data_IF_687664216426
#
_entry.id   IF_687664216426
#
_cell.length_a   1.000
_cell.length_b   1.000
_cell.length_c   1.000
_cell.angle_alpha   90.00
_cell.angle_beta   90.00
_cell.angle_gamma   90.00
#
_symmetry.space_group_name_H-M   'P 1'
#
loop_
_entity.id
_entity.type
_entity.pdbx_description
1 polymer ?
#
# COMPACT_ATOMS: atom_id res chain seq x y z
N UNK A 1 -25.50 -9.33 14.75
CA UNK A 1 -24.62 -8.56 15.31
C UNK A 1 -23.17 -9.35 15.32
N UNK A 2 -22.12 -8.63 14.65
CA UNK A 2 -20.50 -8.91 14.58
C UNK A 2 -20.04 -8.15 15.47
N UNK A 3 -19.09 -8.23 15.56
CA UNK A 3 -17.76 -7.18 16.60
C UNK A 3 -16.18 -7.55 16.60
N UNK A 4 -15.52 -6.73 16.68
CA UNK A 4 -13.90 -6.48 16.36
C UNK A 4 -13.11 -5.95 17.50
N UNK A 5 -11.93 -6.60 17.71
CA UNK A 5 -11.18 -6.00 18.80
C UNK A 5 -10.41 -5.04 17.53
N UNK A 6 -10.23 -4.01 18.27
CA UNK A 6 -9.09 -2.96 17.18
C UNK A 6 -8.21 -2.17 18.64
N UNK A 7 -6.90 -2.09 18.26
CA UNK A 7 -6.01 -0.65 19.18
C UNK A 7 -6.51 0.33 18.69
N UNK A 8 -7.03 1.50 19.77
CA UNK A 8 -7.05 2.99 18.86
C UNK A 8 -6.82 3.72 20.28
N UNK A 9 -5.73 4.34 19.62
CA UNK A 9 -4.63 5.17 20.91
C UNK A 9 -3.84 4.16 21.32
N UNK A 10 -3.25 2.82 21.16
CA UNK A 10 -3.19 2.30 22.28
C UNK A 10 -3.96 1.01 23.26
N UNK A 11 -5.14 1.54 23.18
CA UNK A 11 -6.26 0.58 23.94
C UNK A 11 -6.83 0.04 23.61
N UNK A 12 -7.66 -0.86 23.82
CA UNK A 12 -8.03 -2.14 22.76
C UNK A 12 -9.45 -1.97 22.96
N UNK A 13 -10.67 -1.65 22.07
CA UNK A 13 -11.91 -1.53 22.03
C UNK A 13 -12.85 -2.75 21.21
N UNK A 14 -13.91 -2.68 21.82
CA UNK A 14 -14.87 -3.45 20.80
C UNK A 14 -15.48 -3.08 19.98
N UNK A 15 -15.77 -3.29 19.10
CA UNK A 15 -16.17 -1.92 17.55
C UNK A 15 -17.31 -3.11 17.26
N UNK A 16 -18.60 -2.73 17.43
CA UNK A 16 -19.38 -3.29 16.36
C UNK A 16 -19.64 -2.94 14.99
N UNK A 17 -20.02 -4.14 14.41
CA UNK A 17 -19.87 -4.12 12.94
C UNK A 17 -21.45 -3.80 12.50
N UNK A 18 -22.45 -3.65 11.42
CA UNK A 18 -23.44 -3.67 11.01
C UNK A 18 -23.59 -5.53 10.63
N UNK A 19 -24.76 -5.54 10.81
CA UNK A 19 -25.68 -7.04 10.49
C UNK A 19 -24.83 -7.58 9.06
N UNK A 20 -24.82 -8.48 8.91
CA UNK A 20 -24.13 -9.15 7.59
C UNK A 20 -25.30 -9.26 6.51
N UNK A 21 -26.13 -8.74 6.39
CA UNK A 21 -27.59 -9.28 5.70
C UNK A 21 -27.42 -7.43 5.34
N UNK A 22 -26.64 -6.68 5.96
CA UNK A 22 -27.45 -5.27 6.08
C UNK A 22 -26.71 -4.62 4.35
N UNK A 23 -27.54 -3.93 3.55
CA UNK A 23 -27.26 -2.96 2.83
C UNK A 23 -26.83 -1.34 2.38
N UNK A 24 -25.22 -1.95 2.75
CA UNK A 24 -24.65 -0.17 3.28
C UNK A 24 -24.68 0.83 2.29
N UNK A 25 -24.60 0.75 0.86
CA UNK A 25 -24.46 1.28 -0.13
C UNK A 25 -25.93 0.61 -1.30
N UNK A 26 -26.15 0.75 -2.34
CA UNK A 26 -26.62 0.16 -3.56
C UNK A 26 -25.71 -0.62 -4.28
N UNK A 27 -26.45 -1.67 -4.30
CA UNK A 27 -25.40 -2.60 -4.60
C UNK A 27 -24.59 -3.28 -3.96
N UNK A 28 -24.04 -2.86 -2.48
CA UNK A 28 -22.70 -3.54 -1.36
C UNK A 28 -23.77 -3.72 -0.43
N UNK A 29 -23.62 -5.18 -0.30
CA UNK A 29 -24.55 -6.01 1.04
C UNK A 29 -22.85 -6.06 1.27
N UNK A 30 -23.22 -5.94 3.69
CA UNK A 30 -22.75 -5.48 4.06
C UNK A 30 -21.20 -6.92 4.50
N UNK A 31 -21.73 -8.61 4.31
CA UNK A 31 -21.66 -9.93 4.68
C UNK A 31 -20.59 -9.61 6.26
N UNK A 32 -20.02 -11.06 6.36
CA UNK A 32 -19.21 -11.25 7.64
C UNK A 32 -17.77 -10.78 7.33
N UNK A 33 -17.23 -10.51 8.63
CA UNK A 33 -16.39 -10.02 8.90
C UNK A 33 -15.11 -11.13 8.26
N UNK A 34 -15.39 -12.40 8.88
CA UNK A 34 -14.38 -13.59 8.80
C UNK A 34 -14.58 -14.11 7.34
N UNK A 35 -15.28 -13.96 6.14
CA UNK A 35 -15.45 -13.98 5.21
C UNK A 35 -14.69 -13.07 4.05
N UNK A 36 -13.43 -13.75 3.74
CA UNK A 36 -12.42 -12.52 3.25
C UNK A 36 -13.35 -11.86 1.56
N UNK A 37 -12.47 -10.69 1.46
CA UNK A 37 -13.03 -9.99 0.46
C UNK A 37 -14.59 -9.23 0.19
N UNK A 38 -15.47 -9.56 1.46
CA UNK A 38 -16.61 -8.73 2.16
C UNK A 38 -16.35 -7.69 2.05
N UNK A 39 -17.31 -6.61 1.87
CA UNK A 39 -16.84 -5.26 2.82
C UNK A 39 -16.91 -5.03 4.54
N UNK A 40 -17.07 -6.41 5.35
CA UNK A 40 -17.37 -6.23 6.60
C UNK A 40 -15.81 -6.94 6.62
N UNK A 41 -14.76 -7.74 5.84
CA UNK A 41 -14.04 -8.02 5.82
C UNK A 41 -12.61 -6.86 5.05
N UNK A 42 -12.84 -5.70 4.83
CA UNK A 42 -12.28 -5.05 4.29
C UNK A 42 -12.24 -3.61 5.37
N UNK A 43 -13.15 -3.83 5.82
CA UNK A 43 -13.55 -2.46 7.10
C UNK A 43 -13.15 -3.00 8.26
N UNK A 44 -13.47 -3.72 8.71
CA UNK A 44 -12.74 -4.80 9.99
C UNK A 44 -11.13 -4.62 9.88
N UNK A 45 -10.59 -4.75 8.85
CA UNK A 45 -9.21 -4.78 8.88
C UNK A 45 -8.46 -3.53 9.05
N UNK A 46 -9.25 -2.29 8.01
CA UNK A 46 -8.80 -1.06 8.26
C UNK A 46 -9.31 -0.55 9.76
N UNK A 47 -10.36 -0.91 10.55
CA UNK A 47 -10.14 -0.69 12.24
C UNK A 47 -9.28 -0.84 12.98
N UNK A 48 -8.64 -2.20 12.61
CA UNK A 48 -7.67 -3.26 13.21
C UNK A 48 -6.61 -2.72 12.90
N UNK A 49 -6.13 -2.16 12.03
CA UNK A 49 -4.86 -1.34 11.59
C UNK A 49 -4.70 0.30 11.41
N UNK A 50 -5.48 0.69 12.43
CA UNK A 50 -5.40 2.11 12.15
C UNK A 50 -4.33 2.52 12.84
N UNK A 51 -3.91 1.99 14.38
CA UNK A 51 -3.14 2.37 15.27
C UNK A 51 -1.57 1.93 14.23
N UNK A 52 -1.78 0.99 13.77
CA UNK A 52 -0.29 0.66 12.65
C UNK A 52 0.05 1.40 11.88
N UNK A 53 -0.82 2.29 11.12
CA UNK A 53 -1.18 3.05 10.11
C UNK A 53 -0.81 4.61 10.34
N UNK A 54 -0.73 4.89 11.95
CA UNK A 54 -0.32 6.13 12.41
C UNK A 54 1.14 7.26 11.87
N UNK A 55 1.83 6.10 11.66
CA UNK A 55 3.21 6.60 11.10
C UNK A 55 2.94 7.82 9.77
N UNK A 56 1.82 7.49 9.39
CA UNK A 56 1.64 8.17 8.22
C UNK A 56 2.18 7.55 6.70
N UNK A 57 2.17 8.14 5.83
CA UNK A 57 2.46 7.25 4.44
C UNK A 57 3.73 8.11 3.64
N UNK A 58 4.62 8.70 4.45
CA UNK A 58 5.71 9.34 3.85
C UNK A 58 6.64 8.62 2.92
N UNK A 59 6.90 8.69 2.33
CA UNK A 59 8.59 8.24 1.75
C UNK A 59 9.50 8.99 1.44
N UNK A 60 9.15 10.55 1.47
CA UNK A 60 10.22 11.47 1.23
C UNK A 60 10.11 12.58 2.31
N UNK A 61 11.06 13.27 2.12
CA UNK A 61 11.07 14.38 3.15
C UNK A 61 10.18 15.60 2.37
N UNK A 62 10.02 15.93 1.42
CA UNK A 62 9.50 17.09 0.38
C UNK A 62 8.21 16.51 -0.31
N UNK A 63 8.05 17.89 -0.79
CA UNK A 63 6.50 17.31 -2.06
C UNK A 63 7.71 16.59 -3.37
N UNK A 64 8.59 17.44 -3.68
CA UNK A 64 9.81 17.12 -4.52
C UNK A 64 10.18 15.46 -4.24
N UNK A 65 10.40 14.92 -3.78
CA UNK A 65 10.62 13.68 -2.99
C UNK A 65 9.88 12.57 -3.22
N UNK A 66 8.19 12.82 -2.75
CA UNK A 66 6.99 12.47 -3.08
C UNK A 66 6.64 12.14 -4.42
N UNK A 67 7.03 13.00 -5.41
CA UNK A 67 6.77 13.06 -6.75
C UNK A 67 7.88 12.03 -7.45
N UNK A 68 9.05 12.09 -6.95
CA UNK A 68 10.32 11.19 -7.41
C UNK A 68 9.65 9.77 -6.83
N UNK A 69 9.12 9.35 -6.05
CA UNK A 69 9.08 7.81 -5.25
C UNK A 69 7.74 7.81 -5.97
N UNK A 70 6.35 8.23 -6.01
CA UNK A 70 5.66 7.94 -6.92
C UNK A 70 5.74 7.70 -8.27
N UNK A 71 6.72 8.75 -9.25
CA UNK A 71 7.33 8.55 -10.66
C UNK A 71 8.03 6.85 -10.57
N UNK A 72 9.00 6.58 -9.56
CA UNK A 72 9.87 5.94 -9.61
C UNK A 72 8.82 3.91 -9.56
N UNK A 73 8.16 4.57 -8.45
CA UNK A 73 7.03 3.46 -8.18
C UNK A 73 6.28 3.27 -8.70
N UNK A 74 5.59 3.79 -9.62
CA UNK A 74 4.84 3.26 -10.46
C UNK A 74 4.33 2.11 -11.41
N UNK A 75 3.43 2.13 -11.84
CA UNK A 75 3.25 0.94 -12.81
C UNK A 75 4.20 0.65 -13.75
N UNK A 76 4.51 -0.84 -13.43
CA UNK A 76 5.35 -1.85 -14.08
C UNK A 76 6.80 -1.91 -13.16
N UNK A 77 6.92 -1.26 -12.40
CA UNK A 77 8.03 -1.60 -11.58
C UNK A 77 7.68 -2.25 -9.92
N UNK A 78 8.39 -3.42 -10.02
CA UNK A 78 8.24 -4.08 -8.37
C UNK A 78 8.58 -2.82 -6.86
N UNK A 79 7.91 -2.51 -6.27
CA UNK A 79 7.84 -1.75 -5.57
C UNK A 79 8.99 -1.20 -4.70
N UNK A 80 9.58 -2.33 -4.31
CA UNK A 80 11.39 -2.53 -3.80
C UNK A 80 11.83 -2.14 -5.18
N UNK A 81 12.27 -1.93 -6.26
CA UNK A 81 12.91 -1.91 -7.27
C UNK A 81 12.45 0.22 -7.32
N UNK A 82 11.08 0.64 -7.09
CA UNK A 82 10.87 1.88 -7.41
C UNK A 82 11.39 2.39 -6.36
N UNK A 83 11.48 1.72 -5.18
CA UNK A 83 12.02 2.48 -3.64
C UNK A 83 13.58 2.59 -4.28
N UNK A 84 14.15 1.51 -4.13
CA UNK A 84 15.41 2.06 -4.31
C UNK A 84 16.25 2.19 -5.27
N UNK A 85 15.34 3.03 -6.40
CA UNK A 85 15.27 4.36 -7.39
C UNK A 85 15.30 5.04 -6.89
N UNK A 86 14.12 5.47 -6.03
CA UNK A 86 14.14 6.72 -5.78
C UNK A 86 15.04 7.11 -4.29
N UNK A 87 15.27 6.18 -3.35
CA UNK A 87 16.66 6.56 -2.60
C UNK A 87 17.80 7.20 -3.30
N UNK A 88 18.07 6.41 -4.78
CA UNK A 88 19.32 7.06 -5.54
C UNK A 88 19.12 8.59 -5.73
N UNK A 89 18.14 8.50 -6.54
CA UNK A 89 17.89 9.73 -7.43
C UNK A 89 17.31 10.86 -6.32
N UNK A 90 17.02 10.54 -4.67
CA UNK A 90 16.91 11.76 -3.67
C UNK A 90 18.10 12.19 -2.86
N UNK A 91 19.05 10.76 -3.24
CA UNK A 91 20.81 10.93 -2.46
C UNK A 91 21.29 11.94 -3.42
N UNK A 92 21.37 12.15 -4.87
CA UNK A 92 22.05 12.94 -6.00
C UNK A 92 21.22 14.15 -6.07
N UNK A 93 19.78 14.45 -5.97
CA UNK A 93 19.21 15.77 -5.63
C UNK A 93 19.97 16.39 -4.61
N UNK A 94 19.93 15.88 -3.35
CA UNK A 94 19.90 16.60 -2.13
C UNK A 94 21.68 16.76 -1.83
N UNK A 95 22.33 15.37 -2.76
CA UNK A 95 23.56 16.25 -3.05
C UNK A 95 24.35 17.40 -3.91
N UNK A 96 23.67 17.49 -4.88
CA UNK A 96 23.91 18.56 -5.65
C UNK A 96 23.03 19.90 -5.01
N UNK A 97 22.09 19.89 -3.87
CA UNK A 97 21.22 20.85 -3.64
C UNK A 97 20.67 21.27 -4.64
N UNK A 98 19.64 20.60 -5.44
CA UNK A 98 18.78 21.00 -5.83
C UNK A 98 17.48 20.35 -5.76
N UNK A 99 16.16 21.02 -6.51
CA UNK A 99 14.94 20.29 -6.62
C UNK A 99 14.91 19.37 -7.59
N UNK A 100 15.75 19.48 -8.69
CA UNK A 100 15.79 19.25 -10.38
C UNK A 100 16.88 18.23 -10.51
N UNK A 101 17.43 17.77 -11.67
CA UNK A 101 18.39 17.31 -12.56
C UNK A 101 17.76 17.12 -14.09
N UNK A 102 19.18 17.59 -15.03
CA UNK A 102 18.58 17.34 -16.27
C UNK A 102 18.21 15.79 -16.53
N UNK A 103 17.36 15.33 -17.62
CA UNK A 103 17.15 13.69 -18.01
C UNK A 103 18.37 12.87 -18.39
N UNK A 104 19.20 13.97 -19.16
CA UNK A 104 20.61 12.63 -19.11
C UNK A 104 21.16 12.48 -17.98
N UNK A 105 21.25 12.99 -17.29
CA UNK A 105 22.00 12.77 -15.76
C UNK A 105 20.80 11.69 -14.69
N UNK A 106 19.51 12.41 -14.83
CA UNK A 106 18.60 11.00 -14.08
C UNK A 106 18.68 9.53 -15.03
N UNK A 107 18.95 10.00 -16.06
CA UNK A 107 19.10 8.78 -17.15
C UNK A 107 19.77 7.80 -16.13
N UNK A 108 21.62 8.38 -16.59
CA UNK A 108 22.97 7.89 -16.34
C UNK A 108 21.99 7.66 -14.51
N UNK A 109 22.24 8.15 -13.67
CA UNK A 109 21.88 7.75 -12.78
C UNK A 109 20.95 6.37 -12.20
N UNK A 110 19.30 6.26 -13.02
CA UNK A 110 18.95 5.27 -13.22
C UNK A 110 19.45 3.95 -14.03
N UNK A 111 20.22 4.07 -14.91
CA UNK A 111 20.99 3.03 -15.74
C UNK A 111 22.00 2.00 -14.47
N UNK A 112 22.51 2.88 -14.05
CA UNK A 112 23.36 2.47 -12.98
C UNK A 112 22.46 0.96 -11.73
N UNK A 113 23.10 0.15 -11.75
CA UNK A 113 22.55 -1.48 -10.95
C UNK A 113 22.25 -0.97 -9.75
N UNK A 114 20.89 -1.20 -9.48
CA UNK A 114 20.42 -1.15 -7.93
C UNK A 114 20.68 -2.21 -7.02
N UNK A 115 21.61 -2.05 -5.67
CA UNK A 115 21.65 -2.85 -4.94
C UNK A 115 20.29 -3.63 -3.80
N UNK A 116 19.76 -4.76 -4.15
CA UNK A 116 18.76 -5.36 -3.31
C UNK A 116 18.74 -6.90 -2.64
N UNK A 117 18.90 -7.13 -1.36
CA UNK A 117 19.48 -7.74 -1.09
C UNK A 117 20.47 -8.76 -1.69
N UNK A 118 21.05 -7.68 -1.51
CA UNK A 118 22.78 -8.13 -2.26
C UNK A 118 22.44 -8.52 -3.78
N UNK A 119 21.87 -8.57 -4.28
CA UNK A 119 21.73 -8.44 -5.93
C UNK A 119 21.62 -7.33 -6.22
N UNK A 120 22.42 -7.28 -7.36
CA UNK A 120 22.12 -6.12 -8.85
C UNK A 120 21.29 -6.38 -9.42
N UNK A 121 20.18 -5.25 -9.72
CA UNK A 121 18.97 -5.16 -10.04
C UNK A 121 19.59 -4.14 -11.76
N UNK A 122 18.58 -4.25 -12.49
CA UNK A 122 18.62 -3.18 -13.53
C UNK A 122 16.84 -2.57 -13.29
N UNK A 123 17.63 -0.93 -13.37
CA UNK A 123 15.39 -0.17 -13.61
C UNK A 123 15.41 -0.18 -15.03
N UNK A 124 14.37 -0.78 -15.57
CA UNK A 124 14.13 -0.89 -16.86
C UNK A 124 13.75 0.01 -17.29
N UNK A 125 13.18 1.09 -16.88
CA UNK A 125 11.90 2.36 -17.41
C UNK A 125 12.88 3.73 -17.11
N UNK A 126 14.64 3.27 -16.70
CA UNK A 126 15.50 4.59 -16.72
C UNK A 126 14.95 5.65 -17.66
N UNK A 127 15.23 5.42 -19.28
CA UNK A 127 15.22 6.56 -19.91
C UNK A 127 13.46 7.51 -19.65
N UNK A 128 12.55 6.21 -20.09
CA UNK A 128 10.96 7.14 -20.24
C UNK A 128 11.01 7.60 -18.32
N UNK A 129 11.60 7.12 -17.16
CA UNK A 129 11.12 8.26 -16.07
C UNK A 129 12.27 8.98 -15.05
N UNK A 130 13.45 9.12 -16.44
CA UNK A 130 14.07 10.54 -16.67
C UNK A 130 13.62 11.51 -17.00
N UNK A 131 13.21 11.19 -17.96
CA UNK A 131 12.45 12.52 -19.07
C UNK A 131 11.64 12.86 -17.54
N UNK A 132 10.18 12.00 -17.35
CA UNK A 132 9.16 12.53 -16.81
C UNK A 132 9.33 13.26 -15.23
N UNK A 133 10.35 12.59 -14.98
CA UNK A 133 10.96 13.42 -13.62
C UNK A 133 11.79 14.37 -14.07
N UNK A 134 12.06 14.60 -14.62
CA UNK A 134 13.33 16.09 -15.17
C UNK A 134 11.94 17.43 -15.42
N UNK A 135 10.82 17.17 -16.22
CA UNK A 135 10.07 17.79 -16.41
C UNK A 135 8.82 17.82 -15.53
N UNK A 136 8.76 16.97 -14.76
CA UNK A 136 7.86 17.07 -13.51
C UNK A 136 8.38 18.05 -12.78
N UNK A 137 9.74 18.19 -12.23
CA UNK A 137 10.07 18.30 -11.23
C UNK A 137 10.71 19.57 -11.44
N UNK A 138 10.56 20.37 -12.79
CA UNK A 138 10.76 21.79 -13.39
C UNK A 138 9.62 22.75 -12.96
N UNK A 139 7.93 21.53 -13.52
CA UNK A 139 6.84 22.02 -13.00
C UNK A 139 6.54 22.02 -12.23
N UNK A 140 6.92 21.28 -10.77
CA UNK A 140 6.60 21.93 -9.78
C UNK A 140 7.44 22.79 -8.64
N UNK A 141 8.27 23.91 -9.29
CA UNK A 141 8.71 24.65 -8.90
C UNK A 141 7.54 25.92 -9.18
N UNK A 142 6.76 25.70 -9.73
CA UNK A 142 5.30 26.62 -9.53
C UNK A 142 4.04 26.54 -9.10
N UNK A 143 4.37 25.20 -8.19
CA UNK A 143 3.33 24.78 -7.19
C UNK A 143 3.33 24.64 -5.68
N UNK A 144 3.07 25.58 -5.15
CA UNK A 144 3.13 26.77 -3.91
C UNK A 144 2.26 25.43 -3.37
N UNK A 145 2.43 24.05 -1.73
CA UNK A 145 1.40 23.42 -1.64
C UNK A 145 0.80 24.08 -0.10
N UNK A 146 1.05 25.32 0.31
CA UNK A 146 0.45 25.59 1.40
C UNK A 146 -0.56 26.39 0.74
N UNK A 147 -0.77 27.02 -0.38
CA UNK A 147 -1.77 27.36 -1.36
C UNK A 147 -3.28 26.78 -1.45
N UNK A 148 -3.04 25.31 -1.43
CA UNK A 148 -3.89 24.14 -2.18
C UNK A 148 -4.77 23.15 -0.87
N UNK A 149 -5.88 23.32 -0.69
CA UNK A 149 -6.51 21.98 0.11
C UNK A 149 -5.71 20.55 -0.61
N UNK A 150 -6.18 19.30 -0.56
CA UNK A 150 -6.14 18.29 -0.84
C UNK A 150 -6.80 17.60 -2.54
N UNK A 151 -7.54 18.20 -2.73
CA UNK A 151 -7.98 17.67 -3.90
C UNK A 151 -7.58 18.82 -5.15
N UNK A 152 -7.39 19.88 -4.44
CA UNK A 152 -6.67 21.58 -5.13
C UNK A 152 -4.82 20.78 -5.68
N UNK A 153 -4.60 20.14 -4.52
CA UNK A 153 -3.13 20.05 -5.17
C UNK A 153 -2.96 18.62 -6.04
N UNK A 154 -4.29 17.66 -5.59
CA UNK A 154 -4.09 16.29 -6.60
C UNK A 154 -4.68 16.77 -7.97
N UNK A 155 -5.10 18.07 -8.25
CA UNK A 155 -5.47 18.83 -9.39
C UNK A 155 -4.14 19.36 -9.92
N UNK A 156 -3.04 20.53 -9.51
CA UNK A 156 -2.54 20.98 -9.83
C UNK A 156 -1.61 20.30 -10.10
N UNK A 157 -1.02 18.95 -9.46
CA UNK A 157 -0.08 18.10 -9.60
C UNK A 157 -0.72 16.93 -11.01
N UNK A 158 -1.61 16.84 -11.38
CA UNK A 158 -2.23 16.28 -12.63
C UNK A 158 -1.78 17.13 -13.92
N UNK A 159 -1.55 18.56 -13.56
CA UNK A 159 -0.86 18.87 -15.11
C UNK A 159 0.55 18.82 -15.75
N UNK A 160 1.43 18.37 -14.31
CA UNK A 160 2.83 17.85 -14.51
C UNK A 160 2.45 16.82 -15.28
N UNK A 161 4.07 16.96 -16.57
CA UNK A 161 3.90 15.39 -17.36
C UNK A 161 4.18 14.18 -16.49
N UNK A 162 3.55 13.07 -16.63
CA UNK A 162 3.48 11.56 -16.55
C UNK A 162 3.35 11.30 -15.12
N UNK A 163 2.19 12.15 -14.49
CA UNK A 163 1.14 12.79 -13.30
C UNK A 163 -0.10 12.05 -14.12
N UNK A 164 -0.53 11.02 -13.92
CA UNK A 164 -2.25 11.33 -14.08
C UNK A 164 -2.72 11.31 -12.69
N UNK A 165 -4.15 11.42 -12.75
CA UNK A 165 -5.00 11.33 -11.32
C UNK A 165 -4.34 10.32 -9.96
N UNK A 166 -4.15 9.18 -10.56
CA UNK A 166 -4.01 8.12 -9.36
C UNK A 166 -2.72 8.14 -8.70
N UNK A 167 -1.61 8.92 -9.58
CA UNK A 167 -0.35 9.56 -9.29
C UNK A 167 0.03 10.39 -8.58
N UNK A 168 -1.49 11.59 -8.54
CA UNK A 168 -1.30 12.56 -7.93
C UNK A 168 -2.04 12.14 -6.22
N UNK A 169 -3.34 11.53 -6.86
CA UNK A 169 -3.84 11.08 -5.75
C UNK A 169 -2.79 10.18 -4.92
N UNK A 170 -1.86 9.50 -4.85
CA UNK A 170 -0.68 9.05 -4.08
C UNK A 170 0.39 9.85 -3.48
N UNK A 171 0.34 11.04 -4.53
CA UNK A 171 1.60 11.88 -3.63
C UNK A 171 0.86 12.84 -2.40
N UNK A 172 -0.76 13.10 -2.51
CA UNK A 172 -1.17 13.87 -2.07
C UNK A 172 -1.37 13.01 -0.48
N UNK A 173 -1.63 11.74 -0.86
CA UNK A 173 -1.86 10.65 0.14
C UNK A 173 -0.58 10.48 1.10
N UNK A 174 0.39 10.57 0.40
CA UNK A 174 1.79 10.30 0.65
C UNK A 174 2.04 11.21 1.45
N UNK A 175 2.46 12.51 0.95
CA UNK A 175 2.62 13.95 1.35
C UNK A 175 1.77 14.45 3.32
N UNK A 176 0.03 14.30 2.65
CA UNK A 176 -0.41 14.60 3.51
C UNK A 176 -1.50 13.71 4.92
N UNK A 177 -0.96 12.56 4.66
CA UNK A 177 -2.15 10.95 4.82
C UNK A 177 -3.55 11.91 4.41
N UNK A 178 -4.17 12.59 3.36
CA UNK A 178 -5.22 12.54 3.19
C UNK A 178 -6.55 10.98 2.67
N UNK A 179 -7.17 11.71 3.65
CA UNK A 179 -8.58 11.05 2.97
C UNK A 179 -9.64 11.50 1.79
N UNK A 180 -8.91 12.81 1.43
CA UNK A 180 -9.97 13.07 0.58
C UNK A 180 -9.96 12.74 -1.12
N UNK A 181 -8.71 11.69 -1.04
CA UNK A 181 -8.36 11.39 -2.43
C UNK A 181 -8.15 10.64 -2.49
N UNK A 182 -8.97 9.21 -3.36
CA UNK A 182 -8.35 7.75 -3.79
C UNK A 182 -7.51 7.17 -4.62
N UNK A 183 -6.84 6.23 -4.40
CA UNK A 183 -5.51 5.91 -4.92
C UNK A 183 -6.14 4.30 -5.81
N UNK A 184 -7.21 4.38 -6.82
CA UNK A 184 -7.69 3.82 -7.72
C UNK A 184 -6.50 3.02 -8.90
N UNK A 185 -5.70 1.84 -8.07
CA UNK A 185 -5.10 1.01 -8.87
C UNK A 185 -5.90 0.11 -9.32
N UNK A 186 -4.99 -1.07 -10.08
CA UNK A 186 -5.50 -2.23 -10.15
C UNK A 186 -6.19 -3.37 -9.12
N UNK A 187 -5.63 -3.59 -7.59
CA UNK A 187 -5.79 -4.12 -6.71
C UNK A 187 -6.96 -3.68 -6.32
N UNK A 188 -6.83 -2.01 -5.99
CA UNK A 188 -8.17 -1.43 -5.26
C UNK A 188 -9.35 -1.66 -6.03
N UNK A 189 -9.39 -0.99 -7.46
CA UNK A 189 -10.03 -1.54 -8.14
C UNK A 189 -11.33 -2.93 -8.37
N UNK A 190 -10.10 -3.65 -7.97
CA UNK A 190 -10.35 -5.34 -8.27
C UNK A 190 -11.12 -5.77 -6.76
N UNK A 191 -10.47 -5.17 -5.91
CA UNK A 191 -11.38 -5.86 -4.77
C UNK A 191 -12.61 -4.47 -4.31
N UNK A 192 -12.87 -3.37 -4.64
CA UNK A 192 -14.15 -2.79 -4.79
C UNK A 192 -15.28 -3.64 -6.21
N UNK A 193 -14.78 -4.34 -6.97
CA UNK A 193 -15.11 -4.81 -8.04
C UNK A 193 -16.06 -6.13 -7.37
N UNK A 194 -15.24 -7.45 -6.38
CA UNK A 194 -15.23 -8.24 -5.75
C UNK A 194 -16.39 -7.62 -4.72
N UNK A 195 -16.63 -6.86 -4.27
CA UNK A 195 -17.37 -6.46 -3.20
C UNK A 195 -18.78 -5.83 -3.45
N UNK A 196 -18.52 -5.71 -4.95
CA UNK A 196 -19.92 -4.93 -5.44
C UNK A 196 -20.05 -3.26 -5.65
N UNK A 197 -18.96 -2.60 -4.93
CA UNK A 197 -18.56 -0.94 -4.57
C UNK A 197 -18.24 -0.72 -5.94
N UNK A 198 -17.92 -0.96 -7.64
CA UNK A 198 -17.14 -0.81 -8.45
C UNK A 198 -18.10 -1.84 -9.44
N UNK A 199 -18.97 -1.17 -10.37
CA UNK A 199 -20.06 -1.88 -11.69
C UNK A 199 -18.17 -3.07 -12.33
N UNK A 200 -18.65 -4.10 -12.67
CA UNK A 200 -17.76 -5.17 -13.04
C UNK A 200 -16.99 -4.88 -14.09
N UNK A 201 -17.28 -3.66 -15.08
CA UNK A 201 -16.28 -3.47 -16.09
C UNK A 201 -16.14 -1.76 -15.72
N UNK A 202 -15.93 -1.98 -14.24
CA UNK A 202 -14.93 -0.27 -14.07
C UNK A 202 -13.85 -0.06 -14.76
N UNK A 203 -13.83 1.17 -15.45
CA UNK A 203 -12.61 1.30 -16.33
C UNK A 203 -12.04 2.90 -15.72
N UNK A 204 -11.02 2.49 -14.76
CA UNK A 204 -10.35 4.35 -14.03
C UNK A 204 -9.89 5.40 -15.14
N UNK A 205 -9.39 4.49 -16.35
CA UNK A 205 -8.61 5.42 -17.12
C UNK A 205 -9.56 6.33 -17.69
N UNK A 206 -11.45 6.12 -17.57
CA UNK A 206 -11.97 6.57 -18.46
C UNK A 206 -13.44 7.49 -17.16
N UNK A 207 -13.56 6.96 -16.12
CA UNK A 207 -13.98 7.08 -14.94
C UNK A 207 -13.86 7.48 -13.65
N UNK A 208 -12.30 7.82 -13.38
CA UNK A 208 -11.50 7.91 -12.47
C UNK A 208 -12.55 8.90 -11.27
N UNK A 209 -12.90 9.87 -11.20
CA UNK A 209 -13.92 10.82 -10.45
C UNK A 209 -15.00 9.94 -10.15
N UNK A 210 -15.86 9.54 -11.06
CA UNK A 210 -17.05 8.40 -10.30
C UNK A 210 -16.50 7.48 -9.69
N UNK A 211 -15.60 6.75 -9.87
CA UNK A 211 -15.50 5.78 -8.75
C UNK A 211 -14.50 6.22 -7.28
N UNK A 212 -13.76 7.44 -7.70
CA UNK A 212 -13.25 7.58 -6.39
C UNK A 212 -14.27 8.34 -5.23
N UNK A 213 -15.28 8.82 -6.07
CA UNK A 213 -16.61 9.11 -5.57
C UNK A 213 -17.10 8.25 -4.59
N UNK A 214 -17.52 7.06 -5.23
CA UNK A 214 -18.04 5.85 -4.78
C UNK A 214 -17.40 5.24 -3.90
N UNK A 215 -15.62 5.23 -3.77
CA UNK A 215 -15.08 4.12 -2.77
C UNK A 215 -14.80 5.68 -1.29
N UNK A 216 -14.67 6.93 -1.90
CA UNK A 216 -15.07 7.56 -0.90
C UNK A 216 -16.25 8.07 -0.13
N UNK A 217 -17.57 7.73 -0.76
CA UNK A 217 -18.52 7.55 0.12
C UNK A 217 -18.60 6.28 1.00
N UNK A 218 -18.15 5.25 0.78
CA UNK A 218 -17.82 3.95 1.05
C UNK A 218 -17.31 4.48 2.40
N UNK A 219 -16.20 4.68 2.15
CA UNK A 219 -15.67 4.94 3.60
C UNK A 219 -15.96 5.65 4.57
N UNK A 220 -16.95 6.76 4.03
CA UNK A 220 -17.19 7.72 5.09
C UNK A 220 -18.48 7.20 5.69
N UNK A 221 -19.50 6.27 4.76
CA UNK A 221 -20.78 5.64 5.33
C UNK A 221 -20.34 4.56 6.22
N UNK A 222 -19.00 3.90 6.11
CA UNK A 222 -18.52 3.25 7.33
C UNK A 222 -17.40 3.50 8.62
N UNK A 223 -17.61 5.00 8.27
CA UNK A 223 -16.49 5.64 9.47
C UNK A 223 -14.57 5.16 9.03
N UNK A 224 -14.35 4.73 8.11
CA UNK A 224 -12.89 4.31 7.75
C UNK A 224 -12.57 5.34 6.98
N UNK A 225 -11.51 5.70 7.41
CA UNK A 225 -10.10 6.53 6.99
C UNK A 225 -9.72 5.70 5.26
N UNK A 226 -10.20 6.65 4.46
CA UNK A 226 -9.86 6.19 3.12
C UNK A 226 -8.34 5.88 2.76
N UNK A 227 -7.59 6.58 3.34
CA UNK A 227 -5.79 5.84 3.23
C UNK A 227 -5.34 4.84 4.01
N UNK A 228 -6.28 4.49 5.23
CA UNK A 228 -6.38 3.34 5.91
C UNK A 228 -6.44 2.24 5.05
N UNK A 229 -7.82 2.44 4.26
CA UNK A 229 -8.56 1.28 3.55
C UNK A 229 -7.88 0.97 2.51
N UNK A 230 -7.25 1.79 1.33
CA UNK A 230 -6.53 1.48 0.28
C UNK A 230 -4.75 0.80 0.99
N UNK A 231 -4.33 1.02 2.19
CA UNK A 231 -3.53 0.71 2.40
C UNK A 231 -3.39 -1.15 2.80
N UNK A 232 -4.43 -1.12 3.22
CA UNK A 232 -5.44 -2.29 3.79
C UNK A 232 -5.58 -3.12 2.13
N UNK A 233 -5.96 -2.83 1.63
CA UNK A 233 -6.93 -3.63 0.25
C UNK A 233 -5.76 -3.79 -0.75
N UNK A 234 -4.47 -2.77 -0.67
CA UNK A 234 -3.25 -2.96 -1.54
C UNK A 234 -2.32 -4.18 -0.81
N UNK A 235 -1.88 -4.24 0.43
CA UNK A 235 -1.53 -5.01 1.13
C UNK A 235 -2.02 -6.41 1.09
N UNK A 236 -3.36 -6.83 1.48
CA UNK A 236 -4.16 -7.74 1.34
C UNK A 236 -4.07 -8.23 -0.20
N UNK A 237 -4.12 -7.80 -0.48
CA UNK A 237 -4.71 -7.55 -2.31
C UNK A 237 -3.23 -8.51 -3.30
N UNK A 238 -1.97 -7.89 -2.44
CA UNK A 238 -0.59 -7.86 -3.67
C UNK A 238 -0.32 -9.49 -3.21
N UNK A 239 -0.49 -9.86 -1.57
CA UNK A 239 -0.41 -10.91 -1.08
C UNK A 239 -1.14 -12.60 -1.46
N UNK A 240 -2.09 -12.13 -1.73
CA UNK A 240 -3.61 -13.14 -2.39
C UNK A 240 -2.36 -13.57 -3.29
N UNK A 241 -2.09 -14.89 -3.71
CA UNK A 241 -2.18 -15.58 -4.93
C UNK A 241 -3.32 -15.82 -5.61
N UNK A 242 -2.85 -16.26 -7.04
CA UNK A 242 -3.79 -16.21 -8.48
C UNK A 242 -4.63 -17.65 -7.75
N UNK A 243 -4.34 -18.64 -7.30
CA UNK A 243 -4.74 -20.04 -6.67
C UNK A 243 -5.90 -19.47 -5.87
N UNK A 244 -4.80 -19.08 -4.51
CA UNK A 244 -5.80 -18.49 -3.44
C UNK A 244 -7.38 -17.57 -4.03
N UNK A 245 -6.41 -16.99 -5.01
CA UNK A 245 -7.92 -15.39 -5.71
C UNK A 245 -9.12 -16.49 -6.57
N UNK A 246 -8.95 -17.30 -6.32
CA UNK A 246 -9.51 -18.46 -7.42
C UNK A 246 -10.56 -19.06 -6.63
N UNK A 247 -9.74 -19.36 -5.21
CA UNK A 247 -10.70 -19.94 -4.38
C UNK A 247 -11.72 -19.57 -3.84
N UNK A 248 -11.36 -18.10 -3.31
CA UNK A 248 -12.41 -16.91 -2.77
C UNK A 248 -13.15 -16.61 -3.59
N UNK A 249 -13.02 -16.43 -4.93
CA UNK A 249 -13.91 -16.09 -5.79
C UNK A 249 -15.14 -17.21 -6.00
N UNK A 250 -14.50 -18.32 -6.38
CA UNK A 250 -15.00 -19.68 -7.62
C UNK A 250 -15.68 -20.42 -6.19
N UNK A 251 -15.52 -20.28 -5.16
CA UNK A 251 -15.82 -21.12 -3.98
C UNK A 251 -15.35 -22.68 -4.30
N UNK A 252 -15.07 -23.27 -5.30
CA UNK A 252 -14.37 -24.16 -5.69
C UNK A 252 -13.08 -24.80 -4.74
N UNK A 253 -13.11 -25.86 -3.28
CA UNK A 253 -11.91 -26.59 -2.79
C UNK A 253 -12.97 -28.06 -3.15
N UNK A 254 -11.97 -28.73 -4.15
CA UNK A 254 -12.05 -29.94 -3.65
C UNK A 254 -11.09 -30.40 -2.34
N UNK A 255 -12.00 -31.11 -1.38
CA UNK A 255 -12.20 -30.73 -0.18
C UNK A 255 -10.32 -31.77 -0.12
N UNK A 256 -9.84 -31.28 0.61
CA UNK A 256 -7.88 -32.47 0.94
C UNK A 256 -9.12 -33.06 2.02
N UNK A 257 -9.30 -34.48 1.33
CA UNK A 257 -9.99 -35.32 2.48
C UNK A 257 -9.60 -34.98 4.20
N UNK A 258 -10.50 -35.02 4.83
CA UNK A 258 -10.60 -35.26 5.99
C UNK A 258 -9.20 -35.43 7.04
N UNK A 259 -8.28 -34.82 7.63
CA UNK A 259 -7.75 -34.73 8.48
C UNK A 259 -8.39 -34.38 9.99
N UNK A 260 -9.33 -35.38 10.23
CA UNK A 260 -9.81 -35.48 11.30
C UNK A 260 -8.85 -35.32 12.38
N UNK A 261 -9.30 -34.37 13.68
CA UNK A 261 -8.89 -34.45 14.56
C UNK A 261 -8.01 -35.47 15.31
N UNK A 262 -6.49 -35.70 15.60
CA UNK A 262 -6.49 -37.23 16.21
C UNK A 262 -7.53 -37.13 17.54
N UNK A 263 -7.47 -38.71 17.43
CA UNK A 263 -8.10 -39.44 18.35
C UNK A 263 -7.22 -39.73 19.55
N UNK A 264 -7.45 -39.28 20.33
CA UNK A 264 -6.79 -39.40 21.51
C UNK A 264 -6.38 -40.68 21.84
N UNK A 265 -4.81 -41.73 21.64
CA UNK A 265 -4.41 -42.68 21.74
C UNK A 265 -2.98 -42.44 22.64
N UNK A 266 -3.19 -42.82 23.98
CA UNK A 266 -1.57 -42.01 24.78
C UNK A 266 -0.47 -42.91 23.96
N UNK A 267 0.84 -42.14 24.07
CA UNK A 267 1.68 -42.96 24.27
C UNK A 267 3.30 -41.60 24.83
N UNK A 268 3.36 -41.59 25.92
CA UNK A 268 4.49 -40.97 26.42
C UNK A 268 5.03 -39.51 25.99
N UNK A 269 5.10 -38.36 26.48
CA UNK A 269 5.72 -37.40 26.62
C UNK A 269 7.46 -37.74 26.63
N UNK A 270 8.14 -37.76 25.63
CA UNK A 270 9.79 -37.32 26.02
C UNK A 270 10.17 -35.75 25.97
N UNK A 271 10.62 -35.87 27.49
CA UNK A 271 10.97 -34.31 27.94
C UNK A 271 12.72 -34.70 26.86
N UNK A 272 12.79 -33.48 25.91
CA UNK A 272 14.34 -33.19 25.45
C UNK A 272 14.64 -32.00 25.92
N UNK A 273 15.46 -32.48 26.82
CA UNK A 273 16.26 -31.33 28.05
C UNK A 273 16.97 -30.34 26.39
N UNK A 274 16.70 -28.84 26.78
CA UNK A 274 17.59 -27.72 26.23
C UNK A 274 18.81 -27.60 27.00
N UNK A 275 19.48 -27.90 26.15
CA UNK A 275 21.13 -27.18 26.08
C UNK A 275 21.65 -26.95 25.11
N UNK A 276 22.00 -25.55 24.88
CA UNK A 276 23.04 -24.95 23.79
C UNK A 276 22.63 -23.83 23.14
N UNK A 277 22.87 -22.54 24.25
CA UNK A 277 23.19 -21.10 23.49
C UNK A 277 23.82 -21.20 22.24
N UNK A 278 23.28 -20.45 21.35
CA UNK A 278 23.56 -20.28 20.29
C UNK A 278 23.27 -18.77 19.60
N UNK A 279 24.01 -17.73 20.18
CA UNK A 279 23.20 -16.03 19.13
C UNK A 279 23.10 -16.12 18.07
N UNK A 280 22.61 -15.34 17.14
CA UNK A 280 22.73 -15.04 16.52
C UNK A 280 24.07 -14.10 15.83
N UNK A 281 23.95 -14.99 14.25
CA UNK A 281 25.64 -13.75 13.91
C UNK A 281 25.39 -12.68 13.33
N UNK A 282 26.05 -12.17 12.99
CA UNK A 282 26.33 -10.54 12.19
C UNK A 282 25.77 -10.56 11.17
N UNK A 283 25.79 -11.13 9.99
CA UNK A 283 25.28 -11.29 8.67
C UNK A 283 23.70 -12.09 8.80
N UNK A 284 23.42 -12.50 10.27
CA UNK A 284 22.06 -12.90 10.09
C UNK A 284 21.04 -11.85 10.85
N UNK A 285 21.59 -10.80 11.12
CA UNK A 285 20.71 -9.53 11.54
C UNK A 285 20.72 -8.09 10.09
N UNK A 286 21.99 -8.63 9.00
CA UNK A 286 21.83 -7.42 8.07
C UNK A 286 20.65 -8.31 7.03
N UNK A 287 20.55 -9.34 7.30
CA UNK A 287 19.75 -10.02 6.38
C UNK A 287 18.04 -10.11 6.79
N UNK A 288 18.05 -9.63 8.13
CA UNK A 288 16.83 -9.69 8.77
C UNK A 288 16.16 -7.91 8.66
N UNK A 289 17.15 -7.19 8.53
CA UNK A 289 17.12 -5.80 8.61
C UNK A 289 16.32 -5.72 6.97
N UNK A 290 16.72 -6.28 6.05
CA UNK A 290 16.11 -5.58 4.75
C UNK A 290 14.83 -6.55 4.55
N UNK A 291 14.42 -7.51 4.97
CA UNK A 291 13.13 -8.17 5.07
C UNK A 291 12.45 -7.41 6.30
N UNK A 292 12.89 -6.95 7.09
CA UNK A 292 11.91 -5.45 7.66
C UNK A 292 11.74 -4.00 7.26
N UNK A 293 12.57 -3.91 6.18
CA UNK A 293 12.35 -2.70 5.33
C UNK A 293 11.34 -2.73 4.22
N UNK A 294 11.59 -4.18 3.78
CA UNK A 294 10.31 -4.62 2.53
C UNK A 294 9.00 -4.76 3.19
N UNK A 295 8.74 -5.23 4.59
CA UNK A 295 7.44 -5.36 5.20
C UNK A 295 6.99 -3.58 5.78
N UNK A 296 8.00 -3.00 5.95
CA UNK A 296 7.77 -1.18 6.18
C UNK A 296 6.57 -0.92 5.48
N UNK A 297 7.07 -1.08 4.29
CA UNK A 297 5.85 -0.77 3.21
C UNK A 297 4.46 -1.07 3.00
N UNK A 298 4.16 -2.21 4.17
CA UNK A 298 2.59 -2.66 3.84
C UNK A 298 2.34 -2.92 5.36
N UNK A 299 2.78 -2.89 6.47
CA UNK A 299 1.59 -2.70 7.89
C UNK A 299 2.90 -2.42 9.04
N UNK A 300 2.83 -1.14 9.07
CA UNK A 300 3.36 0.03 10.23
C UNK A 300 3.63 -0.36 11.51
N UNK A 301 5.28 -0.60 11.50
CA UNK A 301 5.32 -0.11 13.05
C UNK A 301 6.92 0.72 12.97
N UNK A 302 6.60 2.42 13.25
CA UNK A 302 7.36 3.27 13.32
C UNK A 302 8.84 3.42 13.79
N UNK A 303 9.60 3.71 12.87
CA UNK A 303 10.56 4.00 13.67
C UNK A 303 10.95 5.35 13.06
N UNK A 304 11.10 5.97 14.21
CA UNK A 304 11.53 7.50 13.60
C UNK A 304 13.20 8.23 12.68
N UNK A 305 12.83 8.14 11.47
CA UNK A 305 14.18 9.22 10.96
C UNK A 305 14.69 10.10 11.88
N UNK A 306 15.79 10.48 12.61
CA UNK A 306 16.16 11.20 13.26
C UNK A 306 16.55 12.40 12.21
N UNK A 307 16.22 13.97 12.98
CA UNK A 307 16.23 15.10 12.15
C UNK A 307 17.05 15.39 11.42
#
# INVERSE_FOLDING_TARGET
>A
MQQVIASLSGQFHFLDLPDPDEWIMPGVQWGRYEHPLTPAFWVSQAWMSEDAVQGGFRLGRSLAEEVVACLLGGHGAPAEIGLAAFRRVCKELRRNDSVTLPSHVLEEILLEPLSLNGRLVRYRFARQRAKYLADALEGLRYIDESMFDDVALREALCLLPGIGPKTASWIVRNRRASDQVAILDVHIVRACGLMGLFPEKANPAQHYRDLEQRFLAFCSRTNTRASVLDAVIWGTMRNISGRLMRLLVDGTISTVENHSPHKAGGRKCLAAVVHGAIGPTKEDREGERLQVEAAQVGLGHLVPIPA
#
